data_IF_573320550298
#
_entry.id   IF_573320550298
#
_cell.length_a   1.000
_cell.length_b   1.000
_cell.length_c   1.000
_cell.angle_alpha   90.00
_cell.angle_beta   90.00
_cell.angle_gamma   90.00
#
_symmetry.space_group_name_H-M   'P 1'
#
loop_
_entity.id
_entity.type
_entity.pdbx_description
1 polymer ?
#
# COMPACT_ATOMS: atom_id res chain seq x y z
N UNK A 1 16.72 1.39 15.36
CA UNK A 1 15.78 0.98 14.34
C UNK A 1 16.21 -0.42 13.82
N UNK A 2 17.89 -0.77 13.84
CA UNK A 2 18.37 -2.40 13.42
C UNK A 2 17.77 -3.17 13.97
N UNK A 3 17.66 -3.09 15.70
CA UNK A 3 17.01 -3.98 16.81
C UNK A 3 15.48 -4.38 16.26
N UNK A 4 15.18 -3.28 15.67
CA UNK A 4 13.29 -3.38 15.62
C UNK A 4 12.79 -4.51 14.16
N UNK A 5 13.83 -4.28 12.98
CA UNK A 5 13.61 -4.59 11.80
C UNK A 5 14.31 -6.16 11.61
N UNK A 6 15.16 -6.43 12.27
CA UNK A 6 16.24 -7.64 12.50
C UNK A 6 14.93 -8.31 13.29
N UNK A 7 14.15 -7.82 13.85
CA UNK A 7 12.94 -9.03 14.91
C UNK A 7 12.28 -9.21 13.90
N UNK A 8 11.33 -8.19 13.11
CA UNK A 8 10.53 -8.45 11.92
C UNK A 8 11.26 -9.43 10.86
N UNK A 9 12.36 -9.41 10.52
CA UNK A 9 12.83 -10.69 9.48
C UNK A 9 12.77 -12.04 10.49
N UNK A 10 13.34 -12.08 11.36
CA UNK A 10 13.40 -13.56 12.06
C UNK A 10 11.91 -13.74 12.15
N UNK A 11 10.64 -13.55 11.79
CA UNK A 11 9.03 -13.54 12.28
C UNK A 11 8.41 -13.12 10.74
N UNK A 12 8.66 -12.52 9.84
CA UNK A 12 8.08 -11.96 8.47
C UNK A 12 8.95 -12.20 7.27
N UNK A 13 7.98 -12.46 6.42
CA UNK A 13 8.83 -12.42 5.12
C UNK A 13 9.09 -11.36 4.46
N UNK A 14 7.80 -10.44 4.95
CA UNK A 14 7.72 -8.78 4.17
C UNK A 14 7.59 -7.91 5.32
N UNK A 15 7.61 -6.36 5.02
CA UNK A 15 6.82 -5.67 6.14
C UNK A 15 6.35 -4.83 4.98
N UNK A 16 5.16 -4.09 6.24
CA UNK A 16 4.82 -2.71 4.99
C UNK A 16 5.20 -1.85 6.31
N UNK A 17 5.41 -0.87 5.59
CA UNK A 17 5.86 0.67 6.51
C UNK A 17 5.05 1.68 5.92
N UNK A 18 3.94 2.07 6.82
CA UNK A 18 3.69 3.49 6.80
C UNK A 18 4.53 4.57 7.38
N UNK A 19 4.60 5.39 6.31
CA UNK A 19 5.20 6.48 6.94
C UNK A 19 4.75 7.59 7.33
N UNK A 20 3.94 7.57 8.75
CA UNK A 20 3.12 8.69 9.08
C UNK A 20 3.15 10.13 8.54
N UNK A 21 4.29 10.87 8.60
CA UNK A 21 5.32 11.91 8.53
C UNK A 21 5.16 12.60 6.92
N UNK A 22 5.89 11.49 6.14
CA UNK A 22 5.53 11.20 4.67
C UNK A 22 4.31 11.72 3.83
N UNK A 23 3.07 10.66 4.60
CA UNK A 23 1.53 10.78 4.33
C UNK A 23 0.90 11.68 5.04
N UNK A 24 1.36 12.30 5.75
CA UNK A 24 0.37 13.42 7.09
C UNK A 24 0.84 14.40 6.88
N UNK A 25 2.22 15.17 5.92
CA UNK A 25 2.83 15.95 6.31
C UNK A 25 3.79 16.51 5.00
N UNK A 26 3.70 14.93 4.36
CA UNK A 26 4.81 15.29 2.87
C UNK A 26 5.84 15.54 3.08
N UNK A 27 6.34 14.67 4.47
CA UNK A 27 8.26 14.71 4.94
C UNK A 27 8.49 13.27 4.68
N UNK A 28 8.67 12.39 4.00
CA UNK A 28 8.81 10.89 3.76
C UNK A 28 10.54 10.94 4.56
N UNK A 29 10.57 10.24 5.56
CA UNK A 29 11.69 9.54 6.11
C UNK A 29 11.92 9.17 5.53
N UNK A 30 13.11 9.37 4.37
CA UNK A 30 13.82 8.22 3.82
C UNK A 30 14.75 7.21 4.38
N UNK A 31 15.63 7.97 5.19
CA UNK A 31 16.81 7.41 5.47
C UNK A 31 16.31 6.01 6.65
N UNK A 32 15.42 6.70 7.45
CA UNK A 32 14.93 5.58 8.48
C UNK A 32 14.39 4.49 7.62
N UNK A 33 13.22 4.29 6.57
CA UNK A 33 12.84 3.40 5.59
C UNK A 33 13.96 2.55 5.25
N UNK A 34 15.17 3.22 4.62
CA UNK A 34 16.59 2.53 3.89
C UNK A 34 17.01 1.62 4.98
N UNK A 35 17.08 1.61 6.26
CA UNK A 35 17.67 0.75 7.80
C UNK A 35 16.28 -0.33 7.44
N UNK A 36 15.08 -0.29 7.23
CA UNK A 36 14.40 -1.50 7.48
C UNK A 36 14.21 -2.12 6.41
N UNK A 37 14.71 -1.69 4.71
CA UNK A 37 14.47 -1.95 3.68
C UNK A 37 15.60 -3.05 3.97
N UNK A 38 17.21 -3.00 4.06
CA UNK A 38 17.98 -3.03 4.25
C UNK A 38 18.11 -5.01 4.96
N UNK A 39 16.78 -5.02 6.07
CA UNK A 39 16.90 -6.06 6.49
C UNK A 39 15.67 -6.80 6.40
N UNK A 40 14.81 -6.19 6.12
CA UNK A 40 13.16 -6.76 5.20
C UNK A 40 12.91 -6.74 3.68
N UNK A 41 12.60 -7.33 3.08
CA UNK A 41 11.61 -6.86 1.95
C UNK A 41 10.51 -5.94 2.55
N UNK A 42 10.60 -4.75 1.93
CA UNK A 42 9.58 -3.70 2.14
C UNK A 42 8.63 -3.31 1.61
N UNK A 43 7.22 -3.35 1.97
CA UNK A 43 6.79 -1.92 0.77
C UNK A 43 6.23 -1.03 1.38
N UNK A 44 6.54 0.00 0.67
CA UNK A 44 6.90 1.59 1.85
C UNK A 44 5.70 2.53 0.76
N UNK A 45 4.91 2.85 2.03
CA UNK A 45 4.10 3.74 2.15
C UNK A 45 4.48 5.38 2.46
N UNK A 46 4.88 6.09 1.58
CA UNK A 46 5.83 7.69 2.14
C UNK A 46 5.05 8.57 1.36
N UNK A 47 3.33 8.25 1.23
CA UNK A 47 2.38 9.58 1.09
C UNK A 47 2.99 10.76 -0.47
N UNK A 48 3.31 9.29 -1.53
CA UNK A 48 3.05 9.66 -2.89
C UNK A 48 2.39 10.47 -3.58
N UNK A 49 2.46 11.72 -3.84
CA UNK A 49 1.49 12.63 -4.62
C UNK A 49 0.90 12.61 -6.09
N UNK A 50 2.43 12.50 -6.55
CA UNK A 50 2.84 13.22 -8.04
C UNK A 50 3.68 11.58 -8.83
N UNK A 51 3.76 10.84 -9.59
CA UNK A 51 4.36 9.67 -9.97
C UNK A 51 5.84 9.89 -9.69
N UNK A 52 5.94 10.79 -10.13
CA UNK A 52 7.89 10.47 -9.70
C UNK A 52 8.22 10.29 -8.76
N UNK A 53 7.30 10.99 -7.34
CA UNK A 53 7.28 10.28 -5.92
C UNK A 53 7.33 8.89 -5.81
N UNK A 54 7.26 7.86 -6.75
CA UNK A 54 7.54 6.67 -6.26
C UNK A 54 9.12 6.37 -6.73
N UNK A 55 9.89 6.91 -7.34
CA UNK A 55 11.27 6.63 -7.88
C UNK A 55 12.28 6.83 -6.31
N UNK A 56 11.87 8.41 -5.38
CA UNK A 56 12.27 8.73 -4.35
C UNK A 56 12.01 7.74 -2.86
N UNK A 57 10.61 6.78 -3.11
CA UNK A 57 10.41 5.67 -2.34
C UNK A 57 11.34 4.37 -2.59
N UNK A 58 11.10 4.31 -4.05
CA UNK A 58 12.21 3.30 -4.41
C UNK A 58 13.54 3.12 -4.13
N UNK A 59 14.22 4.46 -4.30
CA UNK A 59 15.33 4.22 -3.99
C UNK A 59 15.90 3.82 -2.43
N UNK A 60 15.24 3.95 -1.78
CA UNK A 60 15.26 3.54 -0.17
C UNK A 60 15.24 1.58 0.21
N UNK A 61 15.08 1.38 -1.55
CA UNK A 61 15.52 -0.21 -1.15
C UNK A 61 14.20 -1.08 -1.17
N UNK A 62 12.69 -0.42 -1.36
CA UNK A 62 11.23 -0.83 -1.57
C UNK A 62 11.84 -1.88 -2.21
N UNK A 63 11.09 -2.77 -2.34
CA UNK A 63 10.56 -3.48 -3.13
C UNK A 63 9.26 -3.45 -3.86
N UNK A 64 8.51 -2.88 -3.49
CA UNK A 64 7.61 -1.90 -3.95
C UNK A 64 7.41 -0.58 -3.14
N UNK A 65 6.75 0.64 -4.46
CA UNK A 65 6.46 1.53 -3.28
C UNK A 65 4.36 1.50 -3.19
N UNK A 66 3.76 2.24 -2.29
CA UNK A 66 2.39 1.60 -2.22
C UNK A 66 2.27 3.32 -2.29
N UNK A 67 1.02 3.44 -3.24
CA UNK A 67 0.65 4.80 -3.95
C UNK A 67 -0.81 4.27 -3.00
N UNK A 68 -1.27 4.94 -2.65
CA UNK A 68 -2.50 5.73 -1.32
C UNK A 68 -3.36 6.26 -2.23
N UNK A 69 -4.62 6.13 -2.60
CA UNK A 69 -5.82 6.73 -3.39
C UNK A 69 -5.72 7.97 -2.31
N UNK A 70 -5.52 8.12 -0.98
CA UNK A 70 -5.90 9.82 -0.14
C UNK A 70 -5.01 10.45 -0.02
N UNK A 71 -3.94 10.05 -0.78
CA UNK A 71 -2.58 10.65 -1.39
C UNK A 71 -2.28 11.66 -2.72
N UNK A 72 -2.47 10.31 -3.77
CA UNK A 72 -2.41 11.00 -5.01
C UNK A 72 -3.34 11.97 -5.46
N UNK A 73 -2.72 12.56 -6.19
CA UNK A 73 -2.96 14.54 -6.31
C UNK A 73 -4.37 13.78 -7.34
N UNK A 74 -4.09 12.91 -8.69
CA UNK A 74 -5.42 12.75 -9.73
C UNK A 74 -4.69 11.16 -10.23
N UNK A 75 -5.72 10.30 -10.76
CA UNK A 75 -5.46 8.84 -10.96
C UNK A 75 -4.42 8.94 -12.14
N UNK A 76 -4.36 10.21 -12.69
CA UNK A 76 -3.09 10.03 -13.95
C UNK A 76 -1.51 9.80 -13.60
N UNK A 77 -1.60 10.12 -12.21
CA UNK A 77 -0.42 10.36 -11.25
C UNK A 77 0.45 8.59 -11.37
N UNK A 78 -1.07 7.94 -11.26
CA UNK A 78 -0.47 6.29 -11.13
C UNK A 78 0.06 5.92 -12.35
N UNK A 79 -1.31 6.49 -13.72
CA UNK A 79 -0.37 5.84 -14.45
C UNK A 79 1.62 6.45 -15.06
N UNK A 80 1.53 7.79 -14.40
CA UNK A 80 2.94 7.88 -14.81
C UNK A 80 4.02 7.22 -13.77
N UNK A 81 3.34 6.81 -12.57
CA UNK A 81 4.36 6.35 -11.46
C UNK A 81 4.54 4.85 -12.12
N UNK A 82 4.08 4.38 -12.94
CA UNK A 82 3.78 2.86 -13.50
C UNK A 82 4.93 2.99 -14.73
N UNK A 83 4.64 3.70 -15.51
CA UNK A 83 5.79 4.23 -16.64
C UNK A 83 7.28 4.34 -16.16
N UNK A 84 7.10 4.80 -14.96
CA UNK A 84 8.79 5.32 -14.58
C UNK A 84 9.00 3.57 -13.70
N UNK A 85 8.46 3.01 -13.02
CA UNK A 85 8.62 1.97 -12.47
C UNK A 85 7.01 1.11 -12.02
N UNK A 86 7.26 -0.99 -12.84
CA UNK A 86 6.45 -1.50 -12.81
C UNK A 86 6.06 -2.15 -10.68
N UNK A 87 6.89 -1.66 -10.17
CA UNK A 87 6.71 -2.30 -8.47
C UNK A 87 6.45 -1.11 -7.94
N UNK A 88 4.89 -1.39 -8.19
CA UNK A 88 4.47 -0.25 -7.72
C UNK A 88 2.59 -0.89 -6.89
N UNK A 89 2.51 -0.87 -6.01
CA UNK A 89 1.19 -1.76 -5.28
C UNK A 89 -0.03 -0.08 -5.02
N UNK A 90 -1.13 -0.43 -5.67
CA UNK A 90 -2.04 0.92 -5.30
C UNK A 90 -2.70 -0.01 -3.62
N UNK A 91 -2.65 1.12 -2.92
CA UNK A 91 -3.64 1.11 -1.58
C UNK A 91 -4.80 1.77 -1.61
N UNK A 92 -6.14 1.10 -1.58
CA UNK A 92 -7.19 2.47 -1.50
C UNK A 92 -7.79 2.37 -0.26
N UNK A 93 -7.57 4.14 0.04
CA UNK A 93 -8.28 4.22 1.30
C UNK A 93 -9.70 4.15 1.51
N UNK A 94 -10.43 3.75 2.56
CA UNK A 94 -11.83 4.18 2.67
C UNK A 94 -12.38 4.84 3.94
N UNK A 95 -13.65 5.19 3.93
CA UNK A 95 -14.39 5.62 4.64
C UNK A 95 -15.64 6.37 4.34
N UNK A 96 -16.41 4.82 4.51
CA UNK A 96 -17.68 5.16 3.62
C UNK A 96 -17.99 5.07 2.57
N UNK A 97 -16.83 5.14 1.56
CA UNK A 97 -16.27 5.34 0.35
C UNK A 97 -14.81 5.37 -0.05
N UNK A 98 -14.66 5.45 -0.98
CA UNK A 98 -12.80 5.35 -1.45
C UNK A 98 -12.75 7.25 -1.16
N UNK A 99 -11.42 7.32 -0.56
CA UNK A 99 -10.76 8.39 -0.18
C UNK A 99 -9.87 9.24 -0.87
N UNK A 100 -9.66 10.09 -1.76
CA UNK A 100 -9.14 10.81 -2.35
C UNK A 100 -8.83 11.95 -2.82
N UNK A 101 -8.37 12.47 -2.94
CA UNK A 101 -8.21 14.54 -3.73
C UNK A 101 -8.88 14.59 -5.22
N UNK A 102 -8.71 13.35 -5.87
CA UNK A 102 -8.90 13.47 -7.22
C UNK A 102 -10.69 12.92 -7.28
N UNK A 103 -11.60 13.72 -7.63
CA UNK A 103 -13.03 13.87 -7.59
C UNK A 103 -13.45 12.47 -8.61
N UNK A 104 -12.71 12.66 -9.69
CA UNK A 104 -13.15 11.13 -10.70
C UNK A 104 -12.73 9.53 -9.52
N UNK A 105 -12.04 9.70 -8.49
CA UNK A 105 -11.95 8.27 -7.84
C UNK A 105 -12.47 8.44 -6.44
N UNK A 106 -12.82 9.80 -5.74
CA UNK A 106 -13.46 9.81 -4.73
C UNK A 106 -14.97 9.12 -4.70
N UNK A 107 -15.45 8.47 -3.73
CA UNK A 107 -16.24 7.94 -3.47
C UNK A 107 -16.58 6.89 -4.83
N UNK A 108 -16.10 6.58 -5.78
CA UNK A 108 -16.23 5.39 -6.80
C UNK A 108 -15.99 4.38 -6.45
N UNK A 109 -16.86 3.48 -6.98
CA UNK A 109 -16.78 1.61 -6.80
C UNK A 109 -15.85 1.15 -6.85
N UNK A 110 -15.46 0.30 -6.29
CA UNK A 110 -14.02 -0.33 -6.22
C UNK A 110 -13.79 -1.13 -7.38
N UNK A 111 -14.99 -1.51 -7.59
CA UNK A 111 -14.49 -2.67 -9.36
C UNK A 111 -14.39 -1.75 -9.84
N UNK A 112 -15.19 -0.26 -10.35
CA UNK A 112 -14.49 0.35 -11.32
C UNK A 112 -12.86 0.77 -11.19
N UNK A 113 -12.88 1.53 -9.81
CA UNK A 113 -11.56 1.94 -10.05
C UNK A 113 -10.60 0.14 -10.24
N UNK A 114 -11.06 -0.67 -9.55
CA UNK A 114 -9.72 -1.46 -9.84
C UNK A 114 -10.21 -1.98 -11.40
N UNK A 115 -11.04 -2.11 -12.21
CA UNK A 115 -11.06 -2.32 -13.63
C UNK A 115 -9.78 -1.51 -14.39
N UNK A 116 -9.43 0.17 -13.77
CA UNK A 116 -8.84 0.98 -14.45
C UNK A 116 -7.47 0.91 -14.18
N UNK A 117 -7.39 0.95 -12.44
CA UNK A 117 -5.40 0.42 -11.90
C UNK A 117 -5.45 -1.04 -12.81
N UNK A 118 -5.95 -1.92 -12.98
CA UNK A 118 -5.48 -3.10 -14.06
C UNK A 118 -5.89 -2.44 -15.32
N UNK A 119 -6.14 -1.68 -16.25
CA UNK A 119 -6.01 -1.23 -17.48
C UNK A 119 -4.26 -0.01 -17.61
N UNK A 120 -4.15 0.18 -16.14
CA UNK A 120 -2.54 0.42 -16.10
C UNK A 120 -1.68 -0.22 -16.39
N UNK A 121 -2.22 -1.58 -15.78
CA UNK A 121 -0.47 -2.36 -15.47
C UNK A 121 -0.65 -3.28 -14.09
N UNK A 122 -1.16 -2.32 -13.20
CA UNK A 122 -0.92 -2.66 -11.66
C UNK A 122 -1.59 -3.94 -10.85
N UNK A 123 -0.79 -4.99 -11.01
CA UNK A 123 -1.40 -6.02 -10.12
C UNK A 123 -1.53 -7.17 -8.57
N UNK A 124 -1.27 -5.80 -8.14
CA UNK A 124 -1.55 -5.95 -6.58
C UNK A 124 -2.06 -4.71 -6.10
N UNK A 125 -3.25 -5.02 -4.90
CA UNK A 125 -4.35 -4.19 -4.64
C UNK A 125 -4.31 -4.17 -3.08
N UNK A 126 -4.31 -3.14 -2.16
CA UNK A 126 -4.24 -3.41 -0.75
C UNK A 126 -5.55 -2.54 -0.47
N UNK A 127 -6.40 -3.10 0.70
CA UNK A 127 -7.51 -2.31 1.00
C UNK A 127 -7.91 -2.77 2.44
N UNK A 128 -8.50 -1.84 3.18
CA UNK A 128 -8.71 -2.30 4.76
C UNK A 128 -10.26 -3.21 4.58
N UNK A 129 -9.92 -3.59 5.79
CA UNK A 129 -10.83 -5.01 6.01
C UNK A 129 -12.78 -4.68 5.42
N UNK A 130 -13.13 -3.77 5.96
CA UNK A 130 -14.29 -3.00 5.43
C UNK A 130 -14.94 -3.32 4.18
N UNK A 131 -13.69 -3.36 2.91
CA UNK A 131 -13.34 -3.28 1.67
C UNK A 131 -13.67 -4.84 1.42
N UNK A 132 -13.37 -5.65 1.96
CA UNK A 132 -12.51 -6.82 1.91
C UNK A 132 -13.35 -8.11 0.81
N UNK A 133 -15.02 -7.78 1.88
CA UNK A 133 -16.05 -8.15 0.34
C UNK A 133 -16.11 -8.02 -0.78
N UNK A 134 -16.04 -6.79 -1.08
CA UNK A 134 -16.06 -5.87 -2.57
C UNK A 134 -15.14 -6.22 -3.00
N UNK A 135 -13.76 -6.32 -2.80
CA UNK A 135 -12.34 -6.11 -3.05
C UNK A 135 -12.13 -7.79 -3.97
N UNK A 136 -12.70 -8.42 -2.61
CA UNK A 136 -12.74 -9.76 -3.45
C UNK A 136 -13.48 -10.54 -4.04
N UNK A 137 -14.50 -9.74 -4.26
CA UNK A 137 -15.74 -9.88 -5.73
C UNK A 137 -14.53 -9.17 -6.90
N UNK A 138 -14.25 -8.13 -6.78
CA UNK A 138 -13.59 -7.69 -7.87
C UNK A 138 -12.30 -8.49 -8.68
N UNK A 139 -11.91 -8.76 -7.58
CA UNK A 139 -10.47 -9.52 -7.52
C UNK A 139 -10.81 -10.60 -8.23
N UNK A 140 -12.23 -11.85 -8.17
CA UNK A 140 -12.19 -12.95 -8.85
C UNK A 140 -12.55 -12.48 -10.38
N UNK A 141 -13.26 -11.23 -10.96
CA UNK A 141 -13.24 -10.84 -12.08
C UNK A 141 -12.18 -10.45 -12.71
N UNK A 142 -11.25 -9.64 -12.63
CA UNK A 142 -10.24 -8.62 -12.74
C UNK A 142 -8.63 -9.21 -12.25
N UNK A 143 -8.58 -10.60 -11.92
CA UNK A 143 -7.31 -11.19 -11.13
C UNK A 143 -6.11 -10.59 -10.98
N UNK A 144 -6.63 -9.52 -10.03
CA UNK A 144 -4.98 -9.20 -9.15
C UNK A 144 -5.01 -9.51 -7.82
N UNK A 145 -3.92 -9.54 -7.61
CA UNK A 145 -3.39 -9.61 -5.72
C UNK A 145 -3.69 -8.94 -5.16
N UNK A 146 -4.70 -9.44 -3.97
CA UNK A 146 -5.29 -8.88 -2.99
C UNK A 146 -5.11 -8.88 -1.61
N UNK A 147 -4.37 -7.85 -1.15
CA UNK A 147 -4.17 -7.69 0.60
C UNK A 147 -5.17 -6.89 1.44
N UNK A 148 -5.38 -7.16 2.55
CA UNK A 148 -6.43 -7.06 3.41
C UNK A 148 -5.69 -6.23 4.54
N UNK A 149 -5.59 -5.58 5.06
CA UNK A 149 -5.39 -5.23 6.49
C UNK A 149 -6.56 -5.28 7.06
N UNK A 150 -6.02 -6.20 8.30
CA UNK A 150 -7.40 -7.06 9.28
C UNK A 150 -6.30 -7.53 10.31
N UNK A 151 -6.73 -8.06 11.42
CA UNK A 151 -6.29 -8.53 12.58
C UNK A 151 -5.77 -10.14 11.88
N UNK A 152 -4.87 -10.73 12.40
CA UNK A 152 -3.92 -12.01 12.50
C UNK A 152 -4.89 -12.85 12.34
N UNK A 153 -6.27 -12.82 13.45
CA UNK A 153 -7.17 -13.62 13.65
C UNK A 153 -8.23 -13.53 12.35
N UNK A 154 -8.31 -12.37 11.80
CA UNK A 154 -9.02 -12.93 10.25
C UNK A 154 -8.35 -13.68 9.16
N UNK A 155 -7.58 -14.05 9.71
CA UNK A 155 -6.75 -14.58 8.21
C UNK A 155 -7.45 -15.92 7.86
N UNK A 156 -8.11 -16.75 8.34
CA UNK A 156 -8.86 -18.11 7.78
C UNK A 156 -9.90 -17.84 7.26
N UNK A 157 -10.55 -16.64 7.82
CA UNK A 157 -11.74 -16.08 7.10
C UNK A 157 -11.41 -15.12 6.03
N UNK A 158 -10.55 -14.50 5.84
CA UNK A 158 -10.25 -13.89 4.43
C UNK A 158 -9.35 -14.28 3.72
N UNK A 159 -8.74 -15.78 3.96
CA UNK A 159 -8.22 -16.75 2.91
C UNK A 159 -9.60 -17.88 2.27
N UNK A 160 -10.63 -17.66 2.94
CA UNK A 160 -11.33 -18.46 2.16
C UNK A 160 -12.83 -17.44 1.58
N UNK A 161 -12.26 -16.14 1.91
CA UNK A 161 -12.88 -14.96 0.92
C UNK A 161 -11.91 -15.02 -0.37
N UNK A 162 -10.91 -15.15 -0.33
CA UNK A 162 -10.07 -14.82 -1.96
C UNK A 162 -8.64 -13.77 -1.03
N UNK A 163 -8.63 -13.78 -0.18
CA UNK A 163 -7.47 -12.66 -0.44
C UNK A 163 -5.86 -13.50 -0.28
N UNK A 164 -5.16 -12.93 -0.49
CA UNK A 164 -3.75 -13.62 -1.03
C UNK A 164 -3.07 -13.73 0.20
N UNK A 165 -2.78 -12.34 0.67
CA UNK A 165 -2.17 -12.06 2.59
C UNK A 165 -2.84 -10.77 3.00
N UNK A 166 -2.55 -11.09 4.83
CA UNK A 166 -3.46 -10.20 5.14
C UNK A 166 -2.06 -8.95 6.26
N UNK A 167 -2.08 -7.99 5.98
CA UNK A 167 -1.32 -6.87 6.53
C UNK A 167 -1.71 -6.93 7.84
N UNK A 168 -0.97 -7.45 8.56
CA UNK A 168 -1.46 -7.41 10.15
C UNK A 168 -1.00 -6.15 10.87
N UNK A 169 -2.26 -5.50 11.63
CA UNK A 169 -2.17 -4.08 12.06
C UNK A 169 -1.10 -3.23 12.84
N UNK A 170 -0.34 -4.26 13.36
CA UNK A 170 0.88 -2.98 14.26
C UNK A 170 1.80 -4.14 14.81
N UNK A 171 2.86 -3.95 14.62
CA UNK A 171 4.41 -4.16 15.14
C UNK A 171 5.12 -3.65 15.71
N UNK A 172 4.60 -2.27 16.23
CA UNK A 172 5.38 -1.76 17.01
C UNK A 172 5.45 0.21 16.11
N UNK A 173 5.26 1.16 16.68
CA UNK A 173 5.07 2.37 15.88
C UNK A 173 6.97 3.50 16.36
N UNK A 174 7.65 3.43 15.28
CA UNK A 174 8.68 3.79 15.08
C UNK A 174 8.59 5.48 15.22
N UNK A 175 9.16 5.70 16.74
CA UNK A 175 8.93 7.50 16.98
C UNK A 175 10.33 7.72 17.32
N UNK A 176 10.77 9.05 16.51
CA UNK A 176 12.06 9.22 17.02
C UNK A 176 11.96 10.48 17.71
N UNK A 177 12.36 10.32 19.37
CA UNK A 177 12.54 11.55 19.52
C UNK A 177 13.32 12.54 19.07
N UNK A 178 12.70 13.52 18.30
CA UNK A 178 13.58 14.86 18.36
C UNK A 178 13.17 15.86 19.56
#
# INVERSE_FOLDING_TARGET
MSELASKLSDNFERAYVADEDGISRNRPQLDIVQEVCDEIPTWYEGGARFGSNVIDLLITGAERAVVGTATLAAFEELRKAFMLSENITLKVDYRDGIVSFDPSVAGRAFLDLSRDVRGVGIADIIVPNSLANEAAAAKRELGFCLGVFASVDERARLEALGADYVVAEDYGRLVTNE
#
